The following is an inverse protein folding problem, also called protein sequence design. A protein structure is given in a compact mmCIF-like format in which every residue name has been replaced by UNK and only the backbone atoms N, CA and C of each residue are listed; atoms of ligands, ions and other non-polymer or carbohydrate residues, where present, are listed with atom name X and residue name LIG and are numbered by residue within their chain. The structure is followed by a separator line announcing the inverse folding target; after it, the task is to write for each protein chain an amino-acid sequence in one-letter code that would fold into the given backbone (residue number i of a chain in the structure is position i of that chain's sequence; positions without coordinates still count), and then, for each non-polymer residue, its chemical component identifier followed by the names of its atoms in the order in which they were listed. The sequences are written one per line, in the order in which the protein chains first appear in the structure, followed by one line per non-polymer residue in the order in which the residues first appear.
data_IF_728631286712
#
_entry.id   IF_728631286712
#
_cell.length_a   1.000
_cell.length_b   1.000
_cell.length_c   1.000
_cell.angle_alpha   90.00
_cell.angle_beta   90.00
_cell.angle_gamma   90.00
#
_symmetry.space_group_name_H-M   'P 1'
#
loop_
_entity.id
_entity.type
_entity.pdbx_description
1 polymer ?
#
# COMPACT_ATOMS: atom_id res chain seq x y z
N UNK A 1 -32.10 20.44 33.08
CA UNK A 1 -30.90 19.70 32.77
C UNK A 1 -30.51 20.45 31.30
N UNK A 2 -29.43 20.77 31.16
CA UNK A 2 -28.88 20.88 29.87
C UNK A 2 -28.08 20.13 29.23
N UNK A 3 -28.54 19.49 27.89
CA UNK A 3 -27.55 18.95 27.41
C UNK A 3 -26.49 19.44 26.80
N UNK A 4 -25.22 19.33 27.31
CA UNK A 4 -23.97 19.98 26.06
C UNK A 4 -23.83 18.71 25.30
N UNK A 5 -24.14 18.53 24.59
CA UNK A 5 -23.82 17.69 23.45
C UNK A 5 -22.42 18.80 22.59
N UNK A 6 -20.76 17.75 23.23
CA UNK A 6 -19.48 18.17 22.69
C UNK A 6 -19.31 17.48 21.69
N UNK A 7 -19.64 18.19 20.63
CA UNK A 7 -19.07 18.06 19.12
C UNK A 7 -18.03 17.76 19.55
N UNK A 8 -16.95 16.83 19.70
CA UNK A 8 -15.62 16.36 19.20
C UNK A 8 -15.52 16.16 17.45
N UNK A 9 -15.08 17.44 16.69
CA UNK A 9 -14.71 17.87 15.56
C UNK A 9 -13.51 16.30 15.58
N UNK A 10 -13.61 15.15 14.27
CA UNK A 10 -12.99 14.48 14.22
C UNK A 10 -11.78 15.50 13.83
N UNK A 11 -10.31 15.26 14.34
CA UNK A 11 -8.86 15.98 13.73
C UNK A 11 -8.99 15.24 12.46
N UNK A 12 -9.20 16.13 11.54
CA UNK A 12 -8.84 15.08 9.95
C UNK A 12 -7.66 16.18 9.71
N UNK A 13 -6.66 15.27 8.74
CA UNK A 13 -5.71 15.77 8.66
C UNK A 13 -6.03 16.49 6.65
N UNK A 14 -5.25 17.06 6.30
CA UNK A 14 -5.43 17.70 5.29
C UNK A 14 -3.82 17.08 4.32
N UNK A 15 -3.29 16.28 4.72
CA UNK A 15 -1.97 15.25 3.85
C UNK A 15 -2.47 14.73 3.10
N UNK A 16 -1.98 14.45 1.82
CA UNK A 16 -2.14 13.89 0.95
C UNK A 16 -1.90 12.18 1.08
N UNK A 17 -3.09 11.75 0.81
CA UNK A 17 -2.46 9.90 1.62
C UNK A 17 -2.50 9.48 2.53
N UNK A 18 -3.21 10.45 3.94
CA UNK A 18 -3.46 10.21 5.25
C UNK A 18 -4.75 9.42 5.43
N UNK A 19 -4.38 8.44 6.33
CA UNK A 19 -5.88 7.78 6.49
C UNK A 19 -7.19 8.44 7.80
N UNK A 20 -6.85 9.40 7.48
CA UNK A 20 -7.55 10.76 8.45
C UNK A 20 -7.73 11.82 8.05
N UNK A 21 -7.77 11.69 6.16
CA UNK A 21 -7.68 13.07 5.79
C UNK A 21 -8.89 12.21 4.84
N UNK A 22 -10.07 13.32 5.12
CA UNK A 22 -11.33 12.56 3.82
C UNK A 22 -11.28 13.75 2.64
N UNK A 23 -10.77 14.12 2.41
CA UNK A 23 -10.41 14.87 1.31
C UNK A 23 -9.94 13.95 -0.42
N UNK A 24 -10.28 14.19 -1.29
CA UNK A 24 -10.42 13.26 -2.58
C UNK A 24 -8.91 12.43 -2.10
N UNK A 25 -7.31 13.06 -2.35
CA UNK A 25 -6.33 12.43 -2.02
C UNK A 25 -5.78 11.86 -0.95
N UNK A 26 -6.97 11.71 -0.03
CA UNK A 26 -6.97 10.90 1.29
C UNK A 26 -7.13 9.55 1.14
N UNK A 27 -6.89 8.48 2.71
CA UNK A 27 -7.00 7.29 2.02
C UNK A 27 -8.22 6.79 3.52
N UNK A 28 -9.02 8.04 3.62
CA UNK A 28 -9.75 7.61 4.98
C UNK A 28 -10.87 6.75 4.81
N UNK A 29 -11.30 6.44 3.37
CA UNK A 29 -12.28 5.72 3.01
C UNK A 29 -11.96 4.18 3.02
N UNK A 30 -10.69 4.01 2.59
CA UNK A 30 -10.04 2.76 2.83
C UNK A 30 -10.38 2.36 4.08
N UNK A 31 -9.52 3.16 4.98
CA UNK A 31 -9.79 2.91 6.85
C UNK A 31 -11.03 2.69 6.65
N UNK A 32 -12.27 3.47 6.71
CA UNK A 32 -13.81 3.05 6.96
C UNK A 32 -14.11 2.19 6.14
N UNK A 33 -13.97 1.55 5.28
CA UNK A 33 -13.91 0.01 4.54
C UNK A 33 -13.51 -1.05 5.32
N UNK A 34 -12.26 -0.92 5.98
CA UNK A 34 -11.67 -1.96 6.48
C UNK A 34 -12.54 -2.46 7.84
N UNK A 35 -12.40 -0.73 8.58
CA UNK A 35 -13.33 -1.10 9.93
C UNK A 35 -14.35 -1.40 9.40
N UNK A 36 -15.48 -1.22 9.27
CA UNK A 36 -16.88 -1.75 8.46
C UNK A 36 -16.47 -3.49 8.04
N UNK A 37 -15.42 -3.78 7.67
CA UNK A 37 -15.78 -5.51 7.60
C UNK A 37 -15.25 -5.89 9.14
N UNK A 38 -14.94 -5.26 10.04
CA UNK A 38 -14.53 -5.45 11.14
C UNK A 38 -12.68 -5.65 11.92
N UNK A 39 -12.18 -4.98 10.75
CA UNK A 39 -10.44 -4.70 11.07
C UNK A 39 -10.48 -3.19 11.51
N UNK A 40 -9.53 -3.80 13.24
CA UNK A 40 -8.58 -2.84 13.41
C UNK A 40 -7.98 -2.05 12.53
N UNK A 41 -8.20 -0.60 12.51
CA UNK A 41 -7.60 0.02 11.51
C UNK A 41 -6.82 1.21 12.57
N UNK A 42 -5.83 1.49 13.28
CA UNK A 42 -4.76 1.90 14.04
C UNK A 42 -4.03 3.15 12.77
N UNK A 43 -3.72 4.37 13.16
CA UNK A 43 -2.32 4.97 12.81
C UNK A 43 -1.15 5.50 13.50
N UNK A 44 -0.04 4.24 13.33
CA UNK A 44 0.99 4.13 13.70
C UNK A 44 2.43 5.46 13.11
N UNK A 45 2.74 5.99 14.26
CA UNK A 45 3.45 7.43 13.94
C UNK A 45 5.16 6.87 13.93
N UNK A 46 4.94 6.06 13.69
CA UNK A 46 6.58 5.93 13.42
C UNK A 46 6.84 4.21 12.80
N UNK A 47 7.83 3.72 12.00
CA UNK A 47 8.52 2.75 11.19
C UNK A 47 7.97 1.61 12.53
N UNK A 48 8.79 1.87 14.07
CA UNK A 48 9.70 1.01 15.10
C UNK A 48 7.85 0.72 15.55
N UNK A 49 7.37 1.48 15.66
CA UNK A 49 5.89 1.25 16.47
C UNK A 49 4.61 0.62 15.29
N UNK A 50 5.07 0.33 14.52
CA UNK A 50 3.96 -0.54 13.23
C UNK A 50 4.96 -1.92 13.24
N UNK A 51 6.41 -2.01 13.24
CA UNK A 51 6.87 -3.11 13.76
C UNK A 51 7.16 -3.82 14.64
N UNK A 52 6.61 -3.12 15.51
CA UNK A 52 6.05 -3.62 17.21
C UNK A 52 4.90 -4.26 17.27
N UNK A 53 3.95 -3.63 16.53
CA UNK A 53 2.61 -3.97 16.34
C UNK A 53 2.79 -5.46 15.96
N UNK A 54 3.46 -5.62 14.45
CA UNK A 54 3.03 -6.74 14.09
C UNK A 54 3.69 -7.95 14.06
N UNK A 55 4.50 -7.81 15.35
CA UNK A 55 4.57 -9.03 16.25
C UNK A 55 3.88 -9.40 16.71
N UNK A 56 2.36 -8.65 16.89
CA UNK A 56 1.20 -9.11 17.78
C UNK A 56 -0.07 -9.48 16.42
N UNK A 57 0.62 -10.10 15.37
CA UNK A 57 -0.08 -10.57 14.45
C UNK A 57 -0.60 -9.05 13.49
N UNK A 58 -0.27 -7.77 13.75
CA UNK A 58 -0.74 -6.63 12.69
C UNK A 58 -0.51 -6.83 11.48
N UNK A 59 -1.04 -6.45 10.21
CA UNK A 59 -0.77 -6.19 8.89
C UNK A 59 -0.41 -4.94 8.94
N UNK A 60 1.01 -4.22 8.50
CA UNK A 60 1.36 -3.07 8.28
C UNK A 60 0.78 -2.16 6.76
N UNK A 61 0.47 -1.42 6.56
CA UNK A 61 0.14 -0.86 5.83
C UNK A 61 1.14 0.69 5.58
N UNK A 62 1.86 0.56 4.25
CA UNK A 62 2.65 1.79 4.38
C UNK A 62 2.60 2.61 3.23
N UNK A 63 1.91 3.69 3.44
CA UNK A 63 1.48 4.33 2.39
C UNK A 63 2.03 5.72 1.80
N UNK A 64 2.73 5.57 0.60
CA UNK A 64 3.54 6.56 -0.61
C UNK A 64 5.09 6.02 0.17
N UNK A 65 5.65 4.94 0.18
CA UNK A 65 7.25 4.19 0.52
C UNK A 65 8.03 5.32 0.07
N UNK A 66 8.01 6.00 -0.62
CA UNK A 66 9.34 7.26 -1.14
C UNK A 66 9.69 8.06 0.14
N UNK A 67 9.27 7.70 1.44
CA UNK A 67 9.34 8.60 2.14
C UNK A 67 9.72 7.74 3.29
N UNK A 68 10.25 6.58 3.13
CA UNK A 68 10.83 5.82 4.33
C UNK A 68 12.54 5.85 3.95
N UNK A 69 13.20 5.70 5.15
CA UNK A 69 14.56 5.71 4.84
C UNK A 69 14.97 4.31 4.14
N UNK A 70 16.21 4.24 4.11
CA UNK A 70 16.91 3.01 3.76
C UNK A 70 16.74 2.09 5.32
N UNK A 71 17.07 2.67 6.40
CA UNK A 71 16.94 2.29 7.72
C UNK A 71 15.76 1.30 7.83
N UNK A 72 14.33 2.40 7.91
CA UNK A 72 13.28 2.13 8.31
C UNK A 72 12.50 0.86 7.25
N UNK A 73 13.48 0.60 6.05
CA UNK A 73 12.92 -0.20 5.04
C UNK A 73 13.36 -1.66 5.52
N UNK A 74 14.82 -1.67 6.23
CA UNK A 74 15.25 -2.64 6.69
C UNK A 74 14.81 -2.94 7.71
N UNK A 75 13.93 -2.33 8.59
CA UNK A 75 13.15 -2.43 9.61
C UNK A 75 12.10 -3.16 9.49
N UNK A 76 10.88 -2.88 8.50
CA UNK A 76 9.56 -3.50 7.50
C UNK A 76 10.67 -4.87 6.98
N UNK A 77 11.40 -5.22 6.70
CA UNK A 77 11.17 -6.35 6.02
C UNK A 77 11.77 -7.38 7.05
N UNK A 78 12.09 -7.21 8.03
CA UNK A 78 12.08 -7.53 9.46
C UNK A 78 10.97 -7.70 10.57
N UNK A 79 9.87 -7.52 9.81
CA UNK A 79 8.41 -6.97 10.35
C UNK A 79 7.89 -8.93 10.32
N UNK A 80 7.05 -8.80 11.77
CA UNK A 80 6.84 -10.22 12.13
C UNK A 80 5.43 -10.36 11.45
N UNK A 81 4.92 -9.67 10.82
CA UNK A 81 3.71 -10.02 10.21
C UNK A 81 4.00 -9.06 8.45
N UNK A 82 2.76 -9.40 7.62
CA UNK A 82 2.65 -8.92 6.50
C UNK A 82 2.86 -7.28 6.18
N UNK A 83 3.29 -7.00 5.25
CA UNK A 83 3.54 -5.43 5.04
C UNK A 83 2.86 -5.42 3.40
N UNK A 84 1.96 -4.58 3.77
CA UNK A 84 1.37 -3.62 1.97
C UNK A 84 2.25 -2.32 1.79
N UNK A 85 2.66 -2.28 0.88
CA UNK A 85 2.79 -0.77 0.44
C UNK A 85 2.29 -0.81 -1.07
N UNK A 86 1.36 0.62 -0.64
CA UNK A 86 1.00 1.51 -1.55
C UNK A 86 1.61 2.99 -1.84
N UNK A 87 2.00 2.56 -2.81
CA UNK A 87 2.40 3.73 -3.79
C UNK A 87 4.14 3.81 -3.78
N UNK A 88 4.69 3.63 -5.14
CA UNK A 88 6.08 3.87 -5.25
C UNK A 88 6.42 4.47 -6.21
N UNK A 89 6.59 5.66 -5.83
CA UNK A 89 6.55 6.81 -7.06
C UNK A 89 7.89 7.37 -7.36
N UNK A 90 8.84 6.76 -6.34
CA UNK A 90 10.23 7.71 -6.42
C UNK A 90 11.04 6.78 -7.60
N UNK A 91 12.25 6.58 -7.42
CA UNK A 91 13.04 5.92 -8.48
C UNK A 91 13.17 4.63 -7.61
N UNK A 92 13.87 3.60 -8.76
CA UNK A 92 14.68 2.77 -8.59
C UNK A 92 14.56 2.18 -7.18
N UNK A 93 15.08 2.52 -6.57
CA UNK A 93 15.45 2.65 -5.34
C UNK A 93 14.37 2.51 -3.96
N UNK A 94 13.56 2.54 -4.21
CA UNK A 94 12.09 3.41 -3.41
C UNK A 94 12.33 1.55 -2.04
N UNK A 95 11.94 0.53 -3.22
CA UNK A 95 12.05 -0.81 -2.66
C UNK A 95 13.20 -1.70 -1.68
N UNK A 96 14.10 -1.00 -2.30
CA UNK A 96 15.85 -0.91 -1.57
C UNK A 96 15.81 -1.58 -0.20
N UNK A 97 15.97 -2.70 0.08
CA UNK A 97 16.26 -3.26 1.80
C UNK A 97 14.83 -3.83 2.51
N UNK A 98 13.55 -3.53 1.23
CA UNK A 98 12.78 -5.00 1.20
C UNK A 98 12.37 -5.99 0.46
N UNK A 99 13.00 -5.75 -0.67
CA UNK A 99 12.68 -7.09 -1.75
C UNK A 99 13.59 -6.42 -2.36
N UNK A 100 13.96 -6.86 -4.24
CA UNK A 100 14.63 -7.00 -5.16
C UNK A 100 14.12 -6.31 -6.23
N UNK A 101 12.86 -6.09 -6.44
CA UNK A 101 11.93 -5.67 -7.23
C UNK A 101 11.99 -4.29 -6.99
N UNK A 102 12.20 -3.74 -8.42
CA UNK A 102 12.04 -2.31 -9.02
C UNK A 102 11.14 -1.28 -8.85
N UNK A 103 10.96 -0.29 -8.74
CA UNK A 103 9.88 0.88 -8.69
C UNK A 103 10.27 1.80 -10.09
N UNK A 104 9.03 1.53 -10.79
CA UNK A 104 9.07 1.97 -12.47
C UNK A 104 8.53 3.17 -12.65
N UNK A 105 8.63 4.52 -12.97
CA UNK A 105 7.34 5.42 -13.62
C UNK A 105 5.81 5.06 -14.14
N UNK A 106 5.77 5.26 -14.59
CA UNK A 106 3.85 5.56 -14.94
C UNK A 106 4.20 4.88 -16.49
N UNK A 107 3.43 3.31 -16.69
CA UNK A 107 3.96 2.69 -17.77
C UNK A 107 1.97 2.73 -18.30
N UNK A 108 0.76 2.90 -17.52
CA UNK A 108 0.00 2.71 -18.51
C UNK A 108 -0.97 4.25 -18.51
N UNK A 109 -2.06 4.67 -19.31
CA UNK A 109 -3.13 5.67 -19.14
C UNK A 109 -3.93 5.34 -17.98
N UNK A 110 -4.44 6.21 -17.38
CA UNK A 110 -5.33 5.76 -15.87
C UNK A 110 -6.76 5.11 -16.50
N UNK A 111 -6.71 5.69 -17.92
CA UNK A 111 -8.15 4.87 -18.27
C UNK A 111 -8.09 3.38 -18.77
N UNK A 112 -7.34 2.55 -18.87
CA UNK A 112 -7.10 1.08 -19.32
C UNK A 112 -7.60 0.31 -17.88
N UNK A 113 -7.91 -0.31 -18.34
CA UNK A 113 -8.73 -1.36 -16.81
C UNK A 113 -7.70 -2.55 -17.31
N UNK A 114 -6.75 -2.87 -16.25
CA UNK A 114 -6.03 -3.87 -16.02
C UNK A 114 -6.72 -5.54 -15.76
N UNK A 115 -6.46 -6.82 -15.94
CA UNK A 115 -6.85 -7.80 -15.70
C UNK A 115 -5.52 -8.56 -15.02
N UNK A 116 -5.94 -9.52 -14.25
CA UNK A 116 -4.96 -9.94 -12.74
C UNK A 116 -4.41 -11.50 -13.83
N UNK A 117 -3.37 -10.85 -14.26
CA UNK A 117 -2.40 -12.40 -15.41
C UNK A 117 -1.46 -12.79 -14.29
N UNK A 118 -2.05 -13.56 -13.16
CA UNK A 118 -1.36 -14.46 -12.17
C UNK A 118 -2.04 -15.11 -11.46
N UNK A 119 -1.83 -16.03 -10.18
CA UNK A 119 -2.43 -17.30 -9.92
C UNK A 119 -2.45 -16.36 -7.94
N UNK A 120 -2.06 -15.15 -7.78
CA UNK A 120 -2.29 -14.42 -6.68
C UNK A 120 -3.81 -14.35 -6.19
N UNK A 121 -3.93 -15.03 -4.72
CA UNK A 121 -5.17 -14.74 -4.44
C UNK A 121 -6.14 -13.48 -4.34
N UNK A 122 -5.55 -12.38 -4.01
CA UNK A 122 -5.54 -11.08 -3.58
C UNK A 122 -6.10 -10.31 -5.30
N UNK A 123 -5.21 -10.55 -6.14
CA UNK A 123 -5.34 -9.64 -6.95
C UNK A 123 -6.41 -10.75 -8.30
N UNK A 124 -6.42 -11.95 -7.78
CA UNK A 124 -8.39 -12.92 -8.55
C UNK A 124 -9.13 -12.41 -7.95
N UNK A 125 -9.16 -11.96 -6.50
CA UNK A 125 -10.40 -11.18 -6.04
C UNK A 125 -11.01 -10.12 -6.50
N UNK A 126 -9.63 -9.09 -6.59
CA UNK A 126 -9.76 -7.73 -6.67
C UNK A 126 -10.43 -7.64 -8.56
N UNK A 127 -10.39 -8.34 -9.31
CA UNK A 127 -10.55 -8.67 -10.63
C UNK A 127 -9.96 -7.76 -11.68
N UNK A 128 -9.94 -6.85 -11.50
CA UNK A 128 -9.36 -5.73 -12.11
C UNK A 128 -9.04 -4.93 -11.67
N UNK A 129 -7.82 -3.68 -11.88
CA UNK A 129 -7.19 -2.61 -11.55
C UNK A 129 -7.50 -1.80 -12.62
N UNK A 130 -7.74 -0.10 -12.30
CA UNK A 130 -7.65 0.81 -12.86
C UNK A 130 -6.51 0.84 -13.18
N UNK A 131 -5.92 1.69 -14.46
CA UNK A 131 -5.00 1.80 -15.13
C UNK A 131 -3.91 2.50 -13.95
N UNK A 132 -2.33 1.96 -14.06
CA UNK A 132 -1.69 2.83 -13.12
C UNK A 132 -0.75 3.71 -13.68
N UNK A 133 -0.39 4.57 -12.46
CA UNK A 133 0.81 5.64 -12.98
C UNK A 133 1.70 5.50 -12.29
N UNK A 134 2.09 3.98 -11.96
CA UNK A 134 3.32 3.71 -11.66
C UNK A 134 3.66 2.40 -11.66
N UNK A 135 4.49 1.12 -11.41
CA UNK A 135 4.79 0.21 -12.23
C UNK A 135 6.16 -0.30 -11.14
N UNK A 136 6.17 -1.75 -10.68
CA UNK A 136 7.36 -2.25 -10.32
C UNK A 136 7.54 -3.60 -11.34
N UNK A 137 8.80 -3.48 -11.51
CA UNK A 137 9.46 -4.82 -12.42
C UNK A 137 10.14 -5.82 -11.50
N UNK A 138 10.00 -6.92 -12.08
CA UNK A 138 10.72 -8.06 -11.20
C UNK A 138 12.12 -8.19 -11.54
N UNK A 139 12.46 -7.81 -12.48
CA UNK A 139 13.90 -8.40 -12.68
C UNK A 139 15.05 -8.29 -11.63
N UNK A 140 15.70 -9.26 -11.50
CA UNK A 140 16.49 -9.84 -10.51
C UNK A 140 15.49 -10.00 -9.11
N UNK A 141 14.27 -10.46 -9.26
CA UNK A 141 13.57 -11.17 -8.06
C UNK A 141 12.63 -12.06 -8.54
N UNK A 142 13.53 -13.37 -8.50
CA UNK A 142 12.77 -14.73 -9.20
C UNK A 142 12.19 -15.34 -8.11
N UNK A 143 11.64 -15.13 -6.95
CA UNK A 143 10.36 -14.85 -6.11
C UNK A 143 9.38 -14.48 -5.87
N UNK A 144 9.27 -13.01 -7.04
CA UNK A 144 8.36 -12.00 -6.79
C UNK A 144 7.35 -12.37 -8.15
N UNK A 145 5.84 -12.66 -7.70
CA UNK A 145 5.00 -12.46 -8.42
C UNK A 145 4.52 -11.32 -9.09
N UNK A 146 4.75 -10.88 -10.22
CA UNK A 146 3.73 -10.16 -10.89
C UNK A 146 2.24 -9.91 -11.35
N UNK A 147 1.44 -9.20 -11.46
CA UNK A 147 0.12 -9.24 -11.52
C UNK A 147 -0.01 -7.72 -12.25
N UNK A 148 -1.56 -7.81 -12.73
CA UNK A 148 -1.81 -6.69 -13.72
C UNK A 148 -0.48 -5.93 -14.51
N UNK A 149 -0.33 -6.95 -15.45
CA UNK A 149 0.32 -5.97 -16.48
C UNK A 149 0.58 -4.88 -16.78
N UNK A 150 1.33 -4.22 -17.03
CA UNK A 150 1.03 -2.48 -17.76
C UNK A 150 2.41 -2.47 -18.91
N UNK A 151 3.08 -3.71 -19.22
CA UNK A 151 4.00 -3.44 -19.93
C UNK A 151 5.07 -4.95 -20.10
N UNK A 152 6.04 -4.63 -20.86
CA UNK A 152 7.32 -5.76 -20.50
C UNK A 152 7.89 -6.20 -19.69
N UNK A 153 7.83 -6.85 -18.41
CA UNK A 153 8.16 -6.81 -17.43
C UNK A 153 7.94 -6.13 -16.12
N UNK A 154 6.66 -5.36 -16.47
CA UNK A 154 6.16 -4.41 -15.37
C UNK A 154 4.84 -4.46 -15.24
N UNK A 155 4.37 -4.09 -13.83
CA UNK A 155 3.42 -4.94 -13.23
C UNK A 155 2.65 -3.80 -12.26
N UNK A 156 1.49 -3.28 -12.54
CA UNK A 156 0.60 -2.90 -11.60
C UNK A 156 0.90 -3.18 -9.99
N UNK A 157 0.81 -4.18 -9.50
CA UNK A 157 0.91 -5.27 -8.24
C UNK A 157 2.07 -6.01 -8.00
N UNK A 158 2.33 -6.03 -7.46
CA UNK A 158 3.16 -7.51 -7.08
C UNK A 158 3.03 -7.98 -5.91
N UNK A 159 3.70 -9.57 -5.73
CA UNK A 159 3.52 -9.99 -4.47
C UNK A 159 5.37 -10.47 -3.96
N UNK A 160 5.38 -10.62 -3.17
CA UNK A 160 6.84 -10.98 -2.42
C UNK A 160 6.87 -11.69 -1.08
N UNK A 161 7.96 -12.33 -0.73
CA UNK A 161 8.13 -12.95 0.59
C UNK A 161 9.40 -12.10 1.32
N UNK A 162 9.12 -11.70 2.56
CA UNK A 162 10.03 -10.58 3.32
C UNK A 162 11.16 -11.61 3.54
N UNK A 163 12.57 -11.11 3.89
CA UNK A 163 13.78 -12.18 4.67
C UNK A 163 13.19 -12.67 5.83
N UNK A 164 11.76 -11.81 6.76
CA UNK A 164 11.26 -12.96 8.10
C UNK A 164 10.31 -13.76 7.54
N UNK A 165 10.20 -14.14 6.36
CA UNK A 165 9.14 -15.03 5.69
C UNK A 165 7.58 -14.65 5.74
N UNK A 166 7.52 -13.21 6.20
CA UNK A 166 6.16 -12.78 5.91
C UNK A 166 5.80 -12.15 4.84
N UNK A 167 4.47 -12.43 4.34
CA UNK A 167 4.15 -11.57 2.81
C UNK A 167 4.48 -10.00 2.48
N UNK A 168 4.78 -9.93 1.22
CA UNK A 168 5.28 -8.19 1.02
C UNK A 168 4.13 -8.36 -0.29
N UNK A 169 3.27 -6.74 -0.30
CA UNK A 169 2.75 -6.74 -1.33
C UNK A 169 2.64 -5.35 -1.45
N UNK A 170 3.00 -5.42 -2.98
CA UNK A 170 3.00 -3.83 -3.43
C UNK A 170 2.09 -3.68 -4.29
N UNK A 171 1.34 -2.37 -4.30
CA UNK A 171 0.36 -1.56 -5.32
C UNK A 171 1.61 -0.28 -5.56
N UNK A 172 1.73 -0.38 -6.78
CA UNK A 172 2.62 0.80 -7.74
C UNK A 172 1.83 1.89 -8.04
N UNK A 173 0.43 2.14 -7.75
CA UNK A 173 -0.06 3.57 -7.90
C UNK A 173 -0.79 3.66 -6.12
N UNK A 174 -0.66 4.79 -5.60
CA UNK A 174 -1.83 4.42 -4.47
C UNK A 174 -3.07 5.56 -4.96
N UNK A 175 -3.23 5.51 -5.86
CA UNK A 175 -4.23 6.00 -7.16
C UNK A 175 -5.95 5.14 -6.51
N UNK A 176 -5.46 3.79 -6.62
CA UNK A 176 -6.91 2.79 -6.28
C UNK A 176 -7.20 3.19 -4.87
N UNK A 177 -6.49 3.95 -3.60
CA UNK A 177 -6.61 3.71 -2.42
C UNK A 177 -7.28 4.95 -2.01
N UNK A 178 -7.20 6.18 -2.74
CA UNK A 178 -7.86 7.50 -2.48
C UNK A 178 -9.09 7.41 -2.69
N UNK A 179 -9.56 8.48 -1.37
CA UNK A 179 -10.94 8.48 -1.41
C UNK A 179 -11.57 8.81 -2.88
N UNK A 180 -10.80 9.61 -3.92
CA UNK A 180 -11.35 9.87 -5.56
C UNK A 180 -11.93 8.84 -5.66
N UNK A 181 -11.04 7.14 -5.46
CA UNK A 181 -11.53 6.45 -6.45
C UNK A 181 -12.89 5.48 -5.76
N UNK A 182 -12.77 5.80 -4.53
CA UNK A 182 -13.87 4.73 -3.75
C UNK A 182 -14.87 4.99 -3.57
N UNK A 183 -15.64 6.84 -3.76
CA UNK A 183 -16.44 7.58 -3.33
C UNK A 183 -17.51 7.00 -4.36
#
# INVERSE_FOLDING_TARGET
PVLVTLWTRPITSKTPLAIDNPEKLGTMAVAELLRHEGISVSKADSVSKAVEASRNGATIAVVNADRLSLAERKALAQAGGDVVIVGVRGGSDTLKGLTDMTSKGAASPGSTILEPQCGDADAQAARSLAGSHASVSLQGDDDAVGCFPVGEDRYAYATDTLPSGAALRVLADPGPATNAHLA
#
